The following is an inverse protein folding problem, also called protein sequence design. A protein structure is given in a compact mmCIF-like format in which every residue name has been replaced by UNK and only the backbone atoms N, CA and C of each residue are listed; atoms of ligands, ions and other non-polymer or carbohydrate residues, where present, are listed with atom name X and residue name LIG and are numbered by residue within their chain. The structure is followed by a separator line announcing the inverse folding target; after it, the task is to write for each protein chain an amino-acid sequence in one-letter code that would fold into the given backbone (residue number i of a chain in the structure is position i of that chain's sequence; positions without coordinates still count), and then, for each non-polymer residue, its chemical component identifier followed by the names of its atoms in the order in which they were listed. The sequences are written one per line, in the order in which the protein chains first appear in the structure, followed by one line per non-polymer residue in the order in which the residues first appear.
data_IF_934075392213
#
_entry.id   IF_934075392213
#
_cell.length_a   1.000
_cell.length_b   1.000
_cell.length_c   1.000
_cell.angle_alpha   90.00
_cell.angle_beta   90.00
_cell.angle_gamma   90.00
#
_symmetry.space_group_name_H-M   'P 1'
#
loop_
_entity.id
_entity.type
_entity.pdbx_description
1 polymer ?
#
# COMPACT_ATOMS: atom_id res chain seq x y z
N UNK A 1 -22.66 -9.81 0.18
CA UNK A 1 -21.39 -9.26 -0.28
C UNK A 1 -20.41 -9.63 1.34
N UNK A 2 -19.34 -10.72 0.91
CA UNK A 2 -19.16 -11.32 2.36
C UNK A 2 -18.31 -9.93 2.84
N UNK A 3 -18.68 -9.65 4.36
CA UNK A 3 -18.14 -8.39 5.21
C UNK A 3 -16.78 -8.99 5.68
N UNK A 4 -15.85 -9.67 4.94
CA UNK A 4 -14.77 -9.41 4.76
C UNK A 4 -14.35 -8.73 3.41
N UNK A 5 -14.60 -9.14 2.68
CA UNK A 5 -14.45 -8.20 1.80
C UNK A 5 -14.75 -7.27 1.67
N UNK A 6 -16.10 -6.48 1.96
CA UNK A 6 -16.48 -5.02 2.35
C UNK A 6 -15.25 -4.37 3.16
N UNK A 7 -14.42 -5.16 4.44
CA UNK A 7 -13.52 -3.99 4.95
C UNK A 7 -12.31 -4.25 4.27
N UNK A 8 -11.95 -5.01 3.42
CA UNK A 8 -10.39 -5.02 2.77
C UNK A 8 -10.86 -3.89 1.81
N UNK A 9 -12.06 -4.33 0.80
CA UNK A 9 -12.48 -3.09 -0.10
C UNK A 9 -12.32 -1.43 0.35
N UNK A 10 -12.72 -1.33 1.80
CA UNK A 10 -12.75 -0.44 2.43
C UNK A 10 -11.43 0.64 2.84
N UNK A 11 -10.47 -0.67 3.34
CA UNK A 11 -8.83 -0.31 3.48
C UNK A 11 -8.40 -0.41 2.46
N UNK A 12 -8.53 -0.59 1.03
CA UNK A 12 -8.01 -0.52 -0.48
C UNK A 12 -8.18 0.52 -0.72
N UNK A 13 -9.53 0.73 -0.81
CA UNK A 13 -9.98 2.13 -1.24
C UNK A 13 -9.58 3.56 -0.47
N UNK A 14 -9.67 3.59 0.97
CA UNK A 14 -8.67 4.42 1.79
C UNK A 14 -7.27 4.74 1.75
N UNK A 15 -6.67 3.43 1.38
CA UNK A 15 -5.07 3.07 0.98
C UNK A 15 -5.28 4.35 -0.81
N UNK A 16 -5.96 4.28 -1.65
CA UNK A 16 -6.01 4.38 -2.76
C UNK A 16 -6.56 6.12 -2.92
N UNK A 17 -7.38 6.41 -2.30
CA UNK A 17 -7.78 7.94 -2.18
C UNK A 17 -5.91 8.82 -1.18
N UNK A 18 -5.47 8.26 -0.26
CA UNK A 18 -4.63 9.06 0.60
C UNK A 18 -3.59 8.55 -0.93
N UNK A 19 -3.18 7.71 -1.30
CA UNK A 19 -1.90 7.58 -2.44
C UNK A 19 -2.30 8.52 -3.54
N UNK A 20 -3.44 8.64 -4.09
CA UNK A 20 -4.02 9.87 -5.45
C UNK A 20 -3.37 11.40 -4.74
N UNK A 21 -4.08 11.39 -3.44
CA UNK A 21 -3.56 12.48 -2.69
C UNK A 21 -2.14 13.29 -2.30
N UNK A 22 -1.12 12.25 -1.97
CA UNK A 22 -0.12 12.69 -2.36
C UNK A 22 0.63 12.57 -3.37
N UNK A 23 -0.25 11.88 -4.86
CA UNK A 23 1.10 11.63 -5.69
C UNK A 23 0.44 12.97 -6.68
N UNK A 24 -0.53 13.70 -6.59
CA UNK A 24 -0.99 14.88 -6.54
C UNK A 24 -0.15 15.61 -6.41
N UNK A 25 -0.28 16.05 -4.89
CA UNK A 25 0.77 17.04 -4.18
C UNK A 25 2.42 16.49 -4.28
N UNK A 26 2.45 15.52 -5.23
CA UNK A 26 4.08 15.76 -5.15
C UNK A 26 4.42 16.13 -6.89
N UNK A 27 3.32 16.57 -7.79
CA UNK A 27 3.50 17.44 -8.80
C UNK A 27 2.91 16.83 -9.81
N UNK A 28 2.58 15.15 -9.76
CA UNK A 28 2.15 14.63 -10.97
C UNK A 28 0.81 15.18 -11.33
N UNK A 29 0.34 15.63 -12.52
CA UNK A 29 -0.30 15.81 -13.22
C UNK A 29 -0.83 15.27 -14.17
N UNK A 30 0.16 14.42 -15.08
CA UNK A 30 -0.78 13.78 -16.25
C UNK A 30 -1.68 13.01 -16.10
N UNK A 31 -2.30 12.49 -16.35
CA UNK A 31 -3.59 11.23 -16.35
C UNK A 31 -3.04 9.81 -16.90
N UNK A 32 -2.05 10.22 -17.84
CA UNK A 32 -1.57 8.74 -18.65
C UNK A 32 -0.43 8.22 -17.56
N UNK A 33 0.40 9.48 -16.37
CA UNK A 33 0.95 8.88 -15.57
C UNK A 33 0.11 8.33 -14.04
N UNK A 34 -0.92 9.30 -14.05
CA UNK A 34 -1.56 8.78 -12.45
C UNK A 34 -2.17 7.40 -13.05
N UNK A 35 -2.93 6.95 -14.13
CA UNK A 35 -3.50 5.58 -14.91
C UNK A 35 -1.91 4.62 -14.44
N UNK A 36 -1.16 4.86 -14.71
CA UNK A 36 -0.58 3.64 -14.65
C UNK A 36 0.26 3.51 -13.07
N UNK A 37 0.41 4.74 -12.21
CA UNK A 37 0.58 4.78 -10.96
C UNK A 37 -0.64 4.43 -9.98
N UNK A 38 -2.05 4.58 -10.62
CA UNK A 38 -3.14 3.84 -9.79
C UNK A 38 -3.02 2.20 -10.20
N UNK A 39 -2.51 1.45 -11.40
CA UNK A 39 -2.50 0.35 -12.06
C UNK A 39 -1.33 -0.39 -11.05
N UNK A 40 -0.61 -0.01 -10.93
CA UNK A 40 0.81 -0.60 -9.76
C UNK A 40 0.13 -0.32 -8.30
N UNK A 41 -0.36 0.93 -7.88
CA UNK A 41 -1.05 0.67 -6.69
C UNK A 41 -1.98 -0.78 -6.71
N UNK A 42 -3.35 -1.04 -7.42
CA UNK A 42 -4.09 -1.93 -7.43
C UNK A 42 -3.33 -3.07 -7.38
N UNK A 43 -2.71 -3.49 -8.23
CA UNK A 43 -1.57 -4.78 -8.40
C UNK A 43 -0.95 -5.17 -7.17
N UNK A 44 -0.28 -4.33 -6.68
CA UNK A 44 0.32 -4.10 -5.19
C UNK A 44 -0.44 -4.82 -4.01
N UNK A 45 -1.75 -4.41 -4.14
CA UNK A 45 -2.72 -4.20 -3.18
C UNK A 45 -3.07 -5.40 -3.49
N UNK A 46 -2.98 -6.38 -4.22
CA UNK A 46 -3.73 -7.63 -4.89
C UNK A 46 -2.67 -8.05 -4.20
N UNK A 47 -1.44 -8.35 -4.33
CA UNK A 47 -0.63 -9.10 -3.82
C UNK A 47 -0.01 -8.94 -2.21
N UNK A 48 -0.82 -7.71 -1.88
CA UNK A 48 -0.68 -7.54 -0.46
C UNK A 48 -1.36 -8.32 0.18
N UNK A 49 -2.39 -8.26 -0.34
CA UNK A 49 -3.87 -8.98 0.15
C UNK A 49 -3.64 -10.56 0.17
N UNK A 50 -3.25 -11.18 -1.03
CA UNK A 50 -2.92 -12.68 -0.94
C UNK A 50 -1.52 -13.04 0.15
N UNK A 51 -1.01 -12.08 0.32
CA UNK A 51 0.32 -12.54 1.39
C UNK A 51 0.03 -12.45 2.97
N UNK A 52 -0.74 -11.44 2.96
CA UNK A 52 -1.28 -11.57 4.51
C UNK A 52 -1.99 -12.57 5.36
N UNK A 53 -3.48 -12.79 3.33
CA UNK A 53 -4.40 -14.05 4.07
C UNK A 53 -4.00 -15.43 4.05
N UNK A 54 -2.66 -15.57 3.56
CA UNK A 54 -2.06 -16.56 2.95
C UNK A 54 -0.68 -16.98 3.86
N UNK A 55 0.02 -15.93 4.59
CA UNK A 55 1.26 -16.20 4.94
C UNK A 55 1.07 -15.21 6.20
N UNK A 56 0.58 -14.35 6.52
CA UNK A 56 0.64 -13.18 7.45
C UNK A 56 -0.46 -14.14 8.68
N UNK A 57 -0.39 -13.35 9.78
CA UNK A 57 -1.35 -13.61 11.18
C UNK A 57 -3.04 -13.46 10.81
N UNK A 58 -2.76 -12.58 9.98
CA UNK A 58 -4.27 -12.51 9.24
C UNK A 58 -4.57 -13.81 8.51
N UNK A 59 -4.02 -15.13 8.74
CA UNK A 59 -4.47 -16.21 8.15
C UNK A 59 -5.39 -17.07 9.34
N UNK A 60 -5.39 -16.21 10.72
CA UNK A 60 -6.02 -17.42 11.25
C UNK A 60 -6.86 -17.00 12.19
N UNK A 61 -7.45 -15.47 12.12
CA UNK A 61 -8.79 -14.60 12.45
C UNK A 61 -8.90 -13.70 11.41
N UNK A 62 -10.47 -13.17 11.75
CA UNK A 62 -11.01 -12.23 10.67
C UNK A 62 -10.33 -10.48 11.53
N UNK A 63 -10.27 -11.13 12.35
CA UNK A 63 -9.88 -9.70 12.88
C UNK A 63 -8.71 -9.03 13.38
N UNK A 64 -7.99 -10.41 13.76
CA UNK A 64 -5.98 -10.31 13.07
C UNK A 64 -5.81 -9.68 11.59
N UNK A 65 -6.62 -10.39 10.81
CA UNK A 65 -6.41 -10.10 8.68
C UNK A 65 -7.17 -8.59 8.98
N UNK A 66 -8.05 -8.00 9.92
CA UNK A 66 -8.50 -6.48 9.29
C UNK A 66 -7.53 -5.40 9.85
N UNK A 67 -6.72 -5.64 10.97
CA UNK A 67 -5.67 -5.23 12.14
C UNK A 67 -4.60 -4.77 11.03
N UNK A 68 -4.17 -6.28 10.39
CA UNK A 68 -3.06 -6.14 9.70
C UNK A 68 -3.24 -5.38 8.59
N UNK A 69 -4.51 -5.13 7.48
CA UNK A 69 -4.46 -4.31 6.78
C UNK A 69 -4.94 -2.69 7.07
N UNK A 70 -5.25 -2.93 8.61
CA UNK A 70 -4.88 -1.12 8.84
C UNK A 70 -3.78 -0.83 9.31
N UNK A 71 -2.62 -1.71 9.97
CA UNK A 71 -1.23 -1.29 10.12
C UNK A 71 -0.77 -1.22 8.54
N UNK A 72 -1.26 -1.82 7.45
CA UNK A 72 -0.49 -1.98 6.14
C UNK A 72 -0.91 -0.64 5.79
N UNK A 73 -2.14 0.12 5.79
CA UNK A 73 -2.28 1.19 5.34
C UNK A 73 -1.67 2.52 5.52
N UNK A 74 -1.75 2.27 7.54
CA UNK A 74 -1.54 3.46 8.07
C UNK A 74 0.46 3.43 8.17
N UNK A 75 0.81 2.38 7.67
CA UNK A 75 2.11 2.49 8.04
C UNK A 75 2.81 2.91 6.13
N UNK A 76 1.80 2.68 5.68
CA UNK A 76 1.58 3.40 3.92
C UNK A 76 1.40 4.34 3.74
N UNK A 77 0.78 5.12 4.02
CA UNK A 77 0.15 6.37 4.99
C UNK A 77 1.02 7.31 4.83
N UNK A 78 2.02 6.78 6.24
CA UNK A 78 3.34 7.44 6.74
C UNK A 78 4.50 7.46 5.86
N UNK A 79 4.38 6.33 5.02
CA UNK A 79 5.82 6.12 4.45
C UNK A 79 5.61 6.78 2.98
N UNK A 80 4.09 7.10 2.39
CA UNK A 80 3.77 8.17 1.48
C UNK A 80 4.23 9.91 1.77
N UNK A 81 3.66 10.02 3.31
CA UNK A 81 3.79 11.19 3.46
C UNK A 81 5.63 11.55 3.88
N UNK A 82 5.94 10.84 4.73
CA UNK A 82 7.69 11.34 4.03
C UNK A 82 8.48 11.11 2.61
N UNK A 83 8.26 10.53 2.04
CA UNK A 83 8.61 10.83 0.57
C UNK A 83 8.35 11.81 0.04
N UNK A 84 6.66 12.32 0.18
CA UNK A 84 6.02 13.40 -0.61
C UNK A 84 6.75 14.61 0.57
N UNK A 85 7.02 14.66 1.58
CA UNK A 85 7.76 15.82 2.00
C UNK A 85 9.33 16.16 1.74
N UNK A 86 10.17 14.96 1.72
CA UNK A 86 11.63 14.93 1.05
C UNK A 86 11.54 15.71 -0.26
N UNK A 87 10.87 15.32 -1.19
CA UNK A 87 10.70 15.58 -2.93
C UNK A 87 10.36 17.09 -2.78
N UNK A 88 9.25 17.49 -1.99
CA UNK A 88 8.59 18.80 -1.58
C UNK A 88 9.80 19.76 -1.06
N UNK A 89 10.71 19.33 -0.29
CA UNK A 89 11.68 20.04 0.65
C UNK A 89 12.97 20.44 -0.16
N UNK A 90 12.86 19.21 -1.62
CA UNK A 90 14.25 19.68 -2.25
C UNK A 90 14.07 20.92 -3.67
N UNK A 91 12.74 20.83 -3.70
CA UNK A 91 12.19 21.77 -4.76
C UNK A 91 12.23 21.19 -6.44
N UNK A 92 12.13 19.80 -6.19
CA UNK A 92 12.21 18.66 -7.19
C UNK A 92 10.20 18.10 -7.44
N UNK A 93 9.64 18.57 -8.39
CA UNK A 93 8.13 17.64 -8.83
C UNK A 93 8.82 16.27 -8.35
N UNK A 94 8.28 15.21 -7.76
CA UNK A 94 8.20 13.88 -7.38
C UNK A 94 7.86 12.98 -8.87
N UNK A 95 8.50 12.86 -9.20
CA UNK A 95 8.06 11.71 -10.71
C UNK A 95 7.25 10.64 -10.08
N UNK A 96 6.26 10.70 -10.91
CA UNK A 96 5.23 9.72 -10.91
C UNK A 96 5.90 8.08 -10.75
N UNK A 97 7.31 8.11 -10.96
CA UNK A 97 7.93 6.80 -11.53
C UNK A 97 8.47 6.28 -9.64
N UNK A 98 8.58 7.08 -9.16
CA UNK A 98 9.15 7.41 -7.60
C UNK A 98 8.48 7.25 -7.08
N UNK A 99 6.75 7.58 -6.65
CA UNK A 99 5.59 6.98 -6.05
C UNK A 99 5.76 5.16 -6.38
N UNK A 100 5.74 5.10 -8.06
CA UNK A 100 5.57 3.23 -7.96
C UNK A 100 6.67 3.01 -7.41
N UNK A 101 8.05 3.11 -7.53
CA UNK A 101 9.05 2.15 -6.90
C UNK A 101 8.82 2.52 -5.06
N UNK A 102 8.43 3.17 -5.04
CA UNK A 102 7.82 3.58 -3.08
C UNK A 102 6.85 2.46 -3.13
N UNK A 103 5.83 2.42 -3.61
CA UNK A 103 4.86 1.13 -3.60
C UNK A 103 5.27 -0.22 -3.75
N UNK A 104 5.90 -0.22 -4.77
CA UNK A 104 6.33 -1.62 -4.82
C UNK A 104 7.64 -1.86 -3.98
N UNK A 105 8.22 -0.78 -3.28
CA UNK A 105 9.52 -1.56 -2.23
C UNK A 105 8.87 -1.93 -0.86
N UNK A 106 7.47 -0.85 -0.61
CA UNK A 106 6.86 -1.58 0.69
C UNK A 106 6.01 -2.65 0.31
N UNK A 107 5.53 -2.68 -1.07
CA UNK A 107 4.76 -4.25 -1.30
C UNK A 107 5.74 -5.80 -0.66
N UNK A 108 7.20 -5.24 -1.29
CA UNK A 108 8.12 -6.62 -1.06
C UNK A 108 8.64 -6.65 0.27
N UNK A 109 8.68 -5.48 1.32
CA UNK A 109 8.88 -5.45 2.54
C UNK A 109 7.73 -6.02 3.19
N UNK A 110 6.29 -5.98 2.96
CA UNK A 110 5.17 -6.72 3.44
C UNK A 110 5.10 -8.01 3.51
N UNK A 111 5.48 -8.39 1.63
CA UNK A 111 5.29 -10.20 1.43
C UNK A 111 6.49 -10.68 2.29
N UNK A 112 7.62 -9.78 2.55
CA UNK A 112 8.72 -10.77 3.36
C UNK A 112 8.23 -10.87 4.76
N UNK A 113 7.77 -9.49 5.46
CA UNK A 113 7.18 -10.09 6.38
C UNK A 113 6.15 -10.56 6.80
N UNK A 114 4.87 -11.29 5.93
CA UNK A 114 4.18 -12.05 6.02
C UNK A 114 4.91 -13.11 5.77
N UNK A 115 5.69 -13.67 5.01
CA UNK A 115 6.27 -14.85 4.28
C UNK A 115 7.36 -15.50 5.95
N UNK A 116 7.60 -14.22 6.26
CA UNK A 116 8.75 -14.28 7.56
C UNK A 116 7.70 -15.28 8.84
N UNK A 117 6.72 -14.53 9.19
CA UNK A 117 5.39 -14.82 10.23
C UNK A 117 5.07 -16.13 9.86
N UNK A 118 4.95 -16.57 8.40
CA UNK A 118 4.58 -18.09 8.54
C UNK A 118 5.52 -19.12 8.62
N UNK A 119 6.78 -18.55 8.40
CA UNK A 119 8.01 -19.66 8.43
C UNK A 119 8.22 -19.61 10.49
N UNK A 120 8.67 -18.29 10.82
CA UNK A 120 8.87 -18.64 12.85
C UNK A 120 7.56 -18.51 13.23
N UNK A 121 6.09 -19.03 12.67
CA UNK A 121 5.11 -19.38 13.45
C UNK A 121 5.20 -20.93 13.37
N UNK A 122 6.12 -21.50 13.00
CA UNK A 122 5.95 -22.87 12.72
C UNK A 122 7.37 -23.48 13.81
#
# INVERSE_FOLDING_TARGET
MDEDLQKELTWASGALIAFLIFLVMGGTSEPTEIGIAVGAFAVSWVVISYSVKNFGPGSTSKEDLEKEFQWFTVLLVIFLAIVTLIGTTDGEDLSSSTYIFVVFGFTLVWVIRSAAIKYFSK
#
